data_IF_248357387545
#
_entry.id   IF_248357387545
#
_cell.length_a   1.000
_cell.length_b   1.000
_cell.length_c   1.000
_cell.angle_alpha   90.00
_cell.angle_beta   90.00
_cell.angle_gamma   90.00
#
_symmetry.space_group_name_H-M   'P 1'
#
loop_
_entity.id
_entity.type
_entity.pdbx_description
1 polymer ?
#
# COMPACT_ATOMS: atom_id res chain seq x y z
N UNK A 1 -4.01 6.72 -12.40
CA UNK A 1 -3.80 6.02 -11.01
C UNK A 1 -4.41 4.67 -11.33
N UNK A 2 -4.02 3.51 -10.80
CA UNK A 2 -4.20 1.94 -10.72
C UNK A 2 -4.06 1.36 -9.09
N UNK A 3 -4.30 2.42 -8.54
CA UNK A 3 -4.48 1.65 -6.90
C UNK A 3 -5.66 1.27 -7.24
N UNK A 4 -5.72 -0.07 -5.95
CA UNK A 4 -6.77 -0.77 -5.46
C UNK A 4 -7.00 -0.97 -4.56
N UNK A 5 -6.86 0.03 -3.12
CA UNK A 5 -6.59 0.09 -1.88
C UNK A 5 -6.18 1.18 -1.26
N UNK A 6 -6.90 1.78 -0.25
CA UNK A 6 -6.27 3.28 0.21
C UNK A 6 -6.36 2.56 1.74
N UNK A 7 -5.11 2.92 2.09
CA UNK A 7 -4.57 2.30 3.25
C UNK A 7 -4.78 3.93 4.45
N UNK A 8 -5.73 3.68 5.45
CA UNK A 8 -6.00 5.28 6.63
C UNK A 8 -5.02 5.09 7.94
N UNK A 9 -4.02 6.11 7.86
CA UNK A 9 -3.56 6.26 9.00
C UNK A 9 -3.92 6.65 10.19
N UNK A 10 -3.49 6.60 11.85
CA UNK A 10 -4.58 7.27 12.31
C UNK A 10 -4.64 8.60 12.69
N UNK A 11 -3.52 9.76 12.37
CA UNK A 11 -3.84 11.05 11.83
C UNK A 11 -4.53 11.33 10.38
N UNK A 12 -5.43 10.51 9.99
CA UNK A 12 -6.22 10.66 8.73
C UNK A 12 -5.61 10.77 7.40
N UNK A 13 -4.56 10.32 7.43
CA UNK A 13 -3.89 10.51 6.07
C UNK A 13 -4.21 9.24 4.79
N UNK A 14 -4.53 9.66 3.75
CA UNK A 14 -4.87 8.72 2.84
C UNK A 14 -3.65 7.95 2.20
N UNK A 15 -3.21 6.94 2.04
CA UNK A 15 -2.50 6.34 1.07
C UNK A 15 -3.18 5.80 0.01
N UNK A 16 -2.91 5.98 -1.10
CA UNK A 16 -3.25 4.99 -2.11
C UNK A 16 -2.63 4.27 -2.63
N UNK A 17 -2.99 2.47 -2.95
CA UNK A 17 -1.51 1.86 -3.25
C UNK A 17 -2.10 0.79 -4.17
N UNK A 18 -1.36 -0.13 -4.30
CA UNK A 18 -1.39 -1.37 -4.60
C UNK A 18 -1.33 -2.68 -4.21
N UNK A 19 -2.19 -3.35 -3.97
CA UNK A 19 -2.37 -4.58 -2.85
C UNK A 19 -1.02 -5.18 -3.49
N UNK A 20 -0.98 -5.46 -4.55
CA UNK A 20 0.17 -6.47 -5.27
C UNK A 20 1.32 -5.84 -5.05
N UNK A 21 1.62 -5.12 -4.76
CA UNK A 21 3.19 -5.03 -4.37
C UNK A 21 3.75 -4.79 -2.77
N UNK A 22 2.56 -4.82 -1.91
CA UNK A 22 1.83 -4.96 -0.66
C UNK A 22 2.64 -6.01 -0.39
N UNK A 23 1.68 -7.01 -0.91
CA UNK A 23 2.04 -8.46 -1.32
C UNK A 23 3.31 -9.30 -1.52
N UNK A 24 3.95 -8.81 -2.75
CA UNK A 24 5.34 -8.98 -3.33
C UNK A 24 6.13 -8.99 -2.39
N UNK A 25 6.34 -7.83 -1.78
CA UNK A 25 7.53 -7.57 -0.71
C UNK A 25 7.31 -8.01 0.74
N UNK A 26 6.20 -8.69 1.22
CA UNK A 26 6.02 -8.81 2.43
C UNK A 26 5.30 -10.90 2.34
N UNK A 27 6.51 -11.43 1.67
CA UNK A 27 6.37 -12.96 1.55
C UNK A 27 6.12 -13.75 2.35
N UNK A 28 5.88 -13.29 4.38
CA UNK A 28 5.38 -13.80 5.44
C UNK A 28 4.45 -13.60 5.86
N UNK A 29 3.48 -12.80 4.98
CA UNK A 29 1.69 -12.39 5.75
C UNK A 29 1.12 -11.83 6.19
N UNK A 30 2.15 -10.63 6.91
CA UNK A 30 1.49 -9.50 7.24
C UNK A 30 0.43 -8.60 6.78
N UNK A 31 0.24 -8.77 5.09
CA UNK A 31 -0.06 -7.58 4.43
C UNK A 31 -0.99 -8.70 3.80
N UNK A 32 -0.65 -10.03 3.54
CA UNK A 32 -1.48 -10.97 3.11
C UNK A 32 -3.02 -11.20 3.98
N UNK A 33 -2.57 -11.51 5.22
CA UNK A 33 -3.33 -11.67 6.24
C UNK A 33 -4.34 -10.93 6.69
N UNK A 34 -4.18 -9.32 6.39
CA UNK A 34 -4.88 -7.81 6.86
C UNK A 34 -5.94 -7.76 5.36
N UNK A 35 -4.92 -8.30 4.42
CA UNK A 35 -5.88 -8.05 3.03
C UNK A 35 -6.72 -8.72 3.05
N UNK A 36 -6.79 -10.09 3.59
CA UNK A 36 -7.67 -11.52 2.93
C UNK A 36 -8.68 -11.23 4.22
N UNK A 37 -8.63 -10.96 5.61
CA UNK A 37 -9.37 -10.88 6.35
C UNK A 37 -9.83 -9.61 6.83
N UNK A 38 -9.56 -8.34 6.06
CA UNK A 38 -9.90 -7.13 6.57
C UNK A 38 -11.64 -7.11 5.56
N UNK A 39 -12.48 -7.26 6.34
CA UNK A 39 -14.06 -6.62 6.02
C UNK A 39 -13.74 -4.48 6.01
N UNK A 40 -13.60 -4.57 4.82
CA UNK A 40 -13.92 -3.38 4.14
C UNK A 40 -14.95 -2.84 4.26
N UNK A 41 -15.52 -2.02 5.44
CA UNK A 41 -17.02 -1.02 5.55
C UNK A 41 -16.26 0.10 4.89
N UNK A 42 -15.53 0.73 4.70
CA UNK A 42 -15.62 2.18 4.56
C UNK A 42 -14.92 1.93 3.13
N UNK A 43 -15.42 2.77 2.22
CA UNK A 43 -14.88 2.70 0.91
C UNK A 43 -14.25 4.32 0.57
N UNK A 44 -13.36 5.11 -0.87
CA UNK A 44 -12.69 6.03 -0.90
C UNK A 44 -12.56 6.27 -1.92
N UNK A 45 -13.53 6.99 -2.80
CA UNK A 45 -13.37 6.64 -4.50
C UNK A 45 -13.23 5.81 -4.73
N UNK A 46 -14.63 4.86 -4.76
CA UNK A 46 -14.96 3.91 -5.10
C UNK A 46 -13.67 2.56 -5.09
N UNK A 47 -12.19 3.17 -3.77
CA UNK A 47 -11.49 1.97 -3.22
C UNK A 47 -11.64 1.88 -1.81
N UNK A 48 -11.70 0.06 -1.60
CA UNK A 48 -11.71 -0.07 0.04
C UNK A 48 -10.62 0.41 1.16
N UNK A 49 -11.55 0.89 2.13
CA UNK A 49 -10.21 1.32 3.07
C UNK A 49 -9.44 0.36 4.16
N UNK A 50 -8.31 0.51 4.28
CA UNK A 50 -7.49 -0.07 5.39
C UNK A 50 -7.54 0.78 6.18
N UNK A 51 -8.07 0.85 7.49
CA UNK A 51 -7.60 1.79 8.99
C UNK A 51 -6.14 0.57 9.55
N UNK A 52 -5.03 1.80 9.73
CA UNK A 52 -4.06 0.77 10.42
C UNK A 52 -3.99 1.82 11.67
N UNK A 53 -2.89 1.41 12.38
CA UNK A 53 -2.47 2.17 13.82
C UNK A 53 -1.92 2.94 13.68
N UNK A 54 -0.63 2.68 12.85
CA UNK A 54 0.27 3.60 13.10
C UNK A 54 0.44 4.83 12.13
N UNK A 55 0.73 6.02 12.27
CA UNK A 55 0.72 7.27 11.85
C UNK A 55 1.29 7.63 10.29
N UNK A 56 1.14 8.52 10.12
CA UNK A 56 1.35 8.57 8.26
C UNK A 56 3.03 8.70 8.20
N UNK A 57 3.81 9.27 9.04
CA UNK A 57 5.39 8.94 8.89
C UNK A 57 5.72 7.86 9.32
N UNK A 58 5.34 6.85 10.00
CA UNK A 58 5.56 5.47 10.43
C UNK A 58 5.44 4.60 9.12
N UNK A 59 4.24 4.91 8.47
CA UNK A 59 3.93 4.11 7.71
C UNK A 59 4.06 4.29 6.45
N UNK A 60 4.65 5.64 5.99
CA UNK A 60 5.30 6.04 4.94
C UNK A 60 6.77 5.28 4.77
N UNK A 61 7.56 4.60 6.26
CA UNK A 61 8.41 4.46 5.63
C UNK A 61 8.49 2.67 5.43
N UNK A 62 6.83 2.18 6.14
CA UNK A 62 6.32 0.51 5.42
C UNK A 62 6.41 0.58 3.75
N UNK A 63 5.38 1.85 3.47
CA UNK A 63 5.33 1.62 2.13
C UNK A 63 7.04 1.92 1.65
N UNK A 64 7.53 2.62 1.48
CA UNK A 64 9.17 3.00 1.00
C UNK A 64 9.79 1.62 0.78
N UNK A 65 9.51 0.59 2.32
CA UNK A 65 10.04 -1.33 1.51
C UNK A 65 9.38 -2.12 0.82
N UNK A 66 8.06 -1.44 0.53
CA UNK A 66 7.07 -2.23 -0.53
C UNK A 66 7.03 -1.89 -1.90
N UNK A 67 7.47 -0.70 -2.00
CA UNK A 67 7.69 0.13 -3.20
C UNK A 67 9.34 -0.13 -3.89
N UNK A 68 9.40 -0.88 -4.90
CA UNK A 68 10.40 -0.92 -5.72
C UNK A 68 11.07 0.31 -6.16
N UNK A 69 12.31 0.44 -5.19
CA UNK A 69 12.98 1.98 -5.83
C UNK A 69 13.93 2.26 -6.93
N UNK A 70 13.85 0.73 -7.71
CA UNK A 70 14.86 1.29 -9.07
C UNK A 70 13.68 2.14 -9.85
N UNK A 71 13.96 3.00 -10.07
CA UNK A 71 13.96 3.48 -11.61
C UNK A 71 14.46 2.72 -12.41
N UNK A 72 13.50 1.93 -13.58
CA UNK A 72 13.96 1.66 -14.76
C UNK A 72 15.05 2.50 -15.40
N UNK A 73 16.27 1.93 -15.54
CA UNK A 73 17.43 1.95 -16.08
C UNK A 73 16.90 2.55 -17.38
N UNK A 74 16.38 3.61 -17.97
CA UNK A 74 16.06 3.69 -19.53
C UNK A 74 17.71 3.47 -20.13
N UNK A 75 17.81 2.32 -20.88
CA UNK A 75 18.92 2.23 -21.89
C UNK A 75 18.43 2.80 -22.73
N UNK A 76 18.85 3.78 -23.25
CA UNK A 76 18.75 4.24 -24.42
C UNK A 76 18.92 2.85 -25.70
N UNK A 77 18.21 3.07 -26.63
CA UNK A 77 18.37 1.81 -27.28
C UNK A 77 18.81 2.71 -28.47
N UNK A 78 20.40 2.37 -28.72
CA UNK A 78 21.36 2.86 -29.85
C UNK A 78 20.73 1.62 -31.13
#
# INVERSE_FOLDING_TARGET
DLADLVIRTTDNVDFFVHRVLLSLKSPSSFFRHVLEGSRHTEERDDLPVLEVKEDSSTFRNVLLFCYPYDVPEMKNIE
#
